data_IF_036405304731
#
_entry.id   IF_036405304731
#
_cell.length_a   1.000
_cell.length_b   1.000
_cell.length_c   1.000
_cell.angle_alpha   90.00
_cell.angle_beta   90.00
_cell.angle_gamma   90.00
#
_symmetry.space_group_name_H-M   'P 1'
#
loop_
_entity.id
_entity.type
_entity.pdbx_description
1 polymer ?
#
# COMPACT_ATOMS: atom_id res chain seq x y z
N UNK A 1 6.61 13.77 -8.13
CA UNK A 1 7.65 14.42 -7.58
C UNK A 1 6.87 14.88 -5.96
N UNK A 2 7.51 13.87 -4.64
CA UNK A 2 7.05 14.14 -3.82
C UNK A 2 8.44 15.45 -2.73
N UNK A 3 7.93 16.97 -2.17
CA UNK A 3 8.32 18.09 -1.87
C UNK A 3 8.66 17.34 -0.37
N UNK A 4 9.33 17.03 0.60
CA UNK A 4 8.95 17.29 1.76
C UNK A 4 9.77 17.88 2.29
N UNK A 5 9.83 19.20 3.44
CA UNK A 5 10.46 20.41 4.14
C UNK A 5 10.80 19.33 5.83
N UNK A 6 11.98 19.00 5.95
CA UNK A 6 12.25 19.14 7.27
C UNK A 6 13.18 19.80 8.09
N UNK A 7 12.28 20.79 9.35
CA UNK A 7 12.80 21.24 10.58
C UNK A 7 13.71 21.18 11.18
N UNK A 8 15.16 21.48 10.91
CA UNK A 8 16.11 20.53 12.06
C UNK A 8 17.08 22.40 12.42
N UNK A 9 17.13 22.34 13.62
CA UNK A 9 17.54 23.40 14.67
C UNK A 9 17.17 25.36 13.57
N UNK A 10 16.01 25.12 13.82
CA UNK A 10 15.76 26.99 12.54
C UNK A 10 15.37 26.66 11.74
N UNK A 11 15.71 25.80 11.03
CA UNK A 11 16.30 26.17 9.20
C UNK A 11 15.60 24.80 8.77
N UNK A 12 14.86 24.93 7.52
CA UNK A 12 14.37 24.01 6.40
C UNK A 12 15.18 23.18 5.67
N UNK A 13 15.31 21.85 5.79
CA UNK A 13 16.51 21.00 4.44
C UNK A 13 15.07 20.43 3.39
N UNK A 14 15.62 20.98 2.29
CA UNK A 14 14.75 20.38 1.25
C UNK A 14 15.14 18.68 1.10
N UNK A 15 14.14 17.69 0.81
CA UNK A 15 13.95 16.29 -0.10
C UNK A 15 13.57 16.39 -0.69
N UNK A 16 13.90 16.15 -1.98
CA UNK A 16 13.59 15.54 -3.16
C UNK A 16 13.83 13.99 -2.95
N UNK A 17 12.81 13.76 -2.99
CA UNK A 17 12.24 12.10 -3.28
C UNK A 17 11.19 12.39 -4.63
N UNK A 18 11.69 10.91 -5.25
CA UNK A 18 10.70 10.28 -6.55
C UNK A 18 10.72 9.02 -6.55
N UNK A 19 9.25 8.83 -6.96
CA UNK A 19 9.00 7.62 -6.44
C UNK A 19 8.15 7.33 -7.79
N UNK A 20 8.53 5.83 -8.36
CA UNK A 20 7.58 5.24 -9.27
C UNK A 20 6.71 3.95 -9.24
N UNK A 21 5.88 4.02 -8.63
CA UNK A 21 4.77 2.76 -8.26
C UNK A 21 4.12 2.65 -9.39
N UNK A 22 3.60 1.69 -9.56
CA UNK A 22 2.38 0.78 -10.38
C UNK A 22 1.13 0.31 -9.78
N UNK A 23 -0.09 1.10 -10.37
CA UNK A 23 -1.41 0.73 -10.05
C UNK A 23 -1.09 -0.78 -10.54
N UNK A 24 -1.69 -1.75 -9.59
CA UNK A 24 -2.40 -2.76 -9.35
C UNK A 24 -3.78 -2.98 -9.26
N UNK A 25 -4.90 -3.18 -9.99
CA UNK A 25 -6.03 -3.83 -10.01
C UNK A 25 -6.12 -4.66 -8.74
N UNK A 26 -6.81 -4.45 -7.63
CA UNK A 26 -7.44 -5.09 -6.88
C UNK A 26 -7.26 -6.39 -7.31
N UNK A 27 -8.93 -7.35 -8.27
CA UNK A 27 -8.44 -8.59 -8.85
C UNK A 27 -7.61 -9.18 -9.19
N UNK A 28 -6.80 -8.54 -10.08
CA UNK A 28 -5.51 -9.17 -10.42
C UNK A 28 -4.84 -9.69 -9.54
N UNK A 29 -4.48 -8.71 -8.70
CA UNK A 29 -4.08 -8.89 -7.15
C UNK A 29 -4.06 -10.16 -6.38
N UNK A 30 -5.92 -10.16 -6.52
CA UNK A 30 -6.43 -11.53 -5.88
C UNK A 30 -6.11 -12.41 -6.25
N UNK A 31 -6.35 -12.56 -7.87
CA UNK A 31 -6.11 -13.82 -8.30
C UNK A 31 -4.63 -14.38 -8.67
N UNK A 32 -4.19 -13.49 -8.45
CA UNK A 32 -2.29 -13.81 -8.56
C UNK A 32 -1.99 -14.64 -6.95
N UNK A 33 -1.98 -13.84 -5.83
CA UNK A 33 -1.69 -14.21 -4.68
C UNK A 33 -3.08 -16.08 -4.27
N UNK A 34 -4.35 -15.92 -5.07
CA UNK A 34 -4.74 -17.15 -5.05
C UNK A 34 -4.38 -18.10 -5.82
N UNK A 35 -3.42 -17.76 -7.06
CA UNK A 35 -3.23 -18.92 -7.77
C UNK A 35 -1.71 -19.38 -6.94
N UNK A 36 -0.99 -18.85 -5.84
CA UNK A 36 0.07 -19.06 -4.98
C UNK A 36 -0.18 -19.90 -4.00
N UNK A 37 -1.87 -20.48 -4.02
CA UNK A 37 -1.60 -21.18 -2.51
C UNK A 37 -2.72 -20.31 -1.99
N UNK A 38 -2.21 -18.98 -1.66
CA UNK A 38 -2.82 -18.08 -0.20
C UNK A 38 -4.20 -18.04 -0.63
N UNK A 39 -5.23 -18.35 0.87
CA UNK A 39 -6.56 -17.61 1.05
C UNK A 39 -6.32 -16.05 1.47
N UNK A 40 -7.14 -15.48 0.33
CA UNK A 40 -6.96 -13.92 0.21
C UNK A 40 -8.33 -12.75 0.55
N UNK A 41 -8.71 -12.25 1.15
CA UNK A 41 -9.58 -10.93 1.31
C UNK A 41 -8.88 -9.74 1.14
N UNK A 42 -9.48 -9.04 0.74
CA UNK A 42 -9.32 -7.11 0.18
C UNK A 42 -10.37 -6.34 1.17
N UNK A 43 -9.91 -5.31 1.26
CA UNK A 43 -10.74 -4.20 1.90
C UNK A 43 -10.59 -2.94 1.76
N UNK A 44 -11.31 -1.73 2.06
CA UNK A 44 -11.35 -0.51 1.81
C UNK A 44 -10.68 0.20 2.87
N UNK A 45 -10.32 -1.28 4.04
CA UNK A 45 -10.45 -0.15 5.59
C UNK A 45 -8.83 -1.07 6.08
N UNK A 46 -7.99 -0.32 7.04
CA UNK A 46 -7.08 -1.01 7.80
C UNK A 46 -8.07 -1.16 9.33
N UNK A 47 -8.41 -2.75 9.83
CA UNK A 47 -9.38 -2.59 10.71
C UNK A 47 -10.69 -2.07 10.44
N UNK A 48 -11.03 -1.08 11.27
CA UNK A 48 -12.11 -0.66 11.47
C UNK A 48 -11.69 1.27 10.59
N UNK A 49 -10.99 1.53 10.42
CA UNK A 49 -10.06 2.94 9.54
C UNK A 49 -10.35 3.09 8.21
N UNK A 50 -11.13 3.66 7.79
CA UNK A 50 -11.41 3.75 6.13
C UNK A 50 -9.77 4.21 4.93
N UNK A 51 -9.35 3.70 3.98
CA UNK A 51 -8.19 3.88 3.57
C UNK A 51 -8.32 5.15 2.86
N UNK A 52 -7.11 6.25 2.36
CA UNK A 52 -7.75 7.31 1.15
C UNK A 52 -7.95 6.35 -0.44
N UNK A 53 -8.91 7.48 -0.50
CA UNK A 53 -9.24 6.99 -1.67
C UNK A 53 -8.36 6.46 -2.77
N UNK A 54 -8.31 5.23 -3.59
CA UNK A 54 -7.17 5.12 -4.32
C UNK A 54 -6.15 4.13 -3.92
N UNK A 55 -6.60 3.69 -2.42
CA UNK A 55 -5.77 2.49 -1.40
C UNK A 55 -6.42 1.56 -1.04
N UNK A 56 -6.27 0.35 -0.74
CA UNK A 56 -6.57 -0.68 -0.60
C UNK A 56 -5.90 -1.75 0.47
N UNK A 57 -6.22 -2.36 1.06
CA UNK A 57 -5.70 -3.76 2.31
C UNK A 57 -5.69 -5.18 1.63
N UNK A 58 -5.33 -5.71 1.55
CA UNK A 58 -5.50 -7.36 1.33
C UNK A 58 -4.66 -7.98 2.56
N UNK A 59 -5.39 -9.04 3.13
CA UNK A 59 -4.85 -10.29 3.75
C UNK A 59 -4.87 -11.55 2.94
N UNK A 60 -3.38 -11.98 3.08
CA UNK A 60 -2.92 -12.87 2.59
C UNK A 60 -2.62 -13.96 3.65
N UNK A 61 -3.50 -15.30 3.63
CA UNK A 61 -2.91 -16.54 4.89
C UNK A 61 -2.80 -17.53 3.46
N UNK A 62 -1.61 -18.32 3.88
CA UNK A 62 -1.32 -19.12 3.65
C UNK A 62 -2.09 -20.36 4.48
N UNK A 63 -2.45 -20.95 3.41
CA UNK A 63 -4.03 -22.28 3.84
C UNK A 63 -2.89 -23.37 4.23
N UNK A 64 -2.99 -24.03 5.30
CA UNK A 64 -2.43 -24.94 5.89
C UNK A 64 -2.35 -26.07 4.90
N UNK A 65 -1.47 -26.73 4.99
CA UNK A 65 -0.96 -28.41 4.10
C UNK A 65 -1.09 -29.15 5.42
#
# INVERSE_FOLDING_TARGET
MIHSFVEQDGLYERHDETHRLRLIDPDDLREELQTLGFEVSLSTAYGTVPLPTGCMSFLARKSGG
#
